data_IF_778380718474
#
_entry.id   IF_778380718474
#
_cell.length_a   1.000
_cell.length_b   1.000
_cell.length_c   1.000
_cell.angle_alpha   90.00
_cell.angle_beta   90.00
_cell.angle_gamma   90.00
#
_symmetry.space_group_name_H-M   'P 1'
#
loop_
_entity.id
_entity.type
_entity.pdbx_description
1 polymer ?
#
# COMPACT_ATOMS: atom_id res chain seq x y z
N UNK A 1 32.98 -2.39 4.93
CA UNK A 1 32.81 -1.23 3.99
C UNK A 1 32.30 -1.86 3.31
N UNK A 2 31.33 -1.35 3.00
CA UNK A 2 30.35 -0.81 1.60
C UNK A 2 30.05 -0.02 1.24
N UNK A 3 30.25 1.61 1.37
CA UNK A 3 29.95 2.82 0.53
C UNK A 3 30.07 2.68 -0.76
N UNK A 4 30.28 2.05 -1.28
CA UNK A 4 29.40 1.96 -3.08
C UNK A 4 28.31 1.12 -3.35
N UNK A 5 27.53 0.51 -2.37
CA UNK A 5 26.46 -0.24 -2.38
C UNK A 5 25.47 0.80 -1.68
N UNK A 6 25.79 1.71 -0.83
CA UNK A 6 25.27 3.13 -0.75
C UNK A 6 24.67 4.07 -1.66
N UNK A 7 26.02 4.34 -2.30
CA UNK A 7 25.64 5.70 -3.25
C UNK A 7 24.60 5.09 -4.30
N UNK A 8 24.98 3.90 -4.68
CA UNK A 8 24.09 2.97 -6.12
C UNK A 8 22.48 3.03 -5.69
N UNK A 9 22.19 2.75 -4.54
CA UNK A 9 20.77 2.88 -3.74
C UNK A 9 20.35 4.07 -3.47
N UNK A 10 20.76 5.11 -3.42
CA UNK A 10 20.59 6.66 -3.39
C UNK A 10 20.47 6.63 -5.34
N UNK A 11 21.38 6.46 -5.64
CA UNK A 11 20.91 7.10 -7.36
C UNK A 11 19.53 6.07 -8.31
N UNK A 12 19.36 5.15 -7.98
CA UNK A 12 18.58 4.44 -7.84
C UNK A 12 16.84 4.71 -7.63
N UNK A 13 17.15 5.01 -6.27
CA UNK A 13 15.91 5.66 -6.08
C UNK A 13 15.85 6.94 -6.14
N UNK A 14 16.55 7.76 -6.98
CA UNK A 14 16.21 8.97 -7.28
C UNK A 14 15.93 9.17 -8.59
N UNK A 15 16.56 8.44 -9.49
CA UNK A 15 16.56 8.60 -11.23
C UNK A 15 15.53 7.50 -11.47
N UNK A 16 14.62 6.41 -10.81
CA UNK A 16 13.88 6.09 -11.08
C UNK A 16 12.66 5.34 -10.35
N UNK A 17 11.32 6.16 -10.48
CA UNK A 17 10.00 5.42 -10.16
C UNK A 17 10.21 3.67 -9.77
N UNK A 18 9.40 3.44 -8.94
CA UNK A 18 9.12 2.09 -8.17
C UNK A 18 8.97 1.12 -9.74
N UNK A 19 8.12 1.55 -10.49
CA UNK A 19 7.48 0.65 -11.70
C UNK A 19 8.41 0.47 -12.26
N UNK A 20 9.48 1.36 -12.83
CA UNK A 20 10.70 1.19 -13.50
C UNK A 20 11.87 -0.14 -12.95
N UNK A 21 12.07 0.49 -11.57
CA UNK A 21 13.01 -0.25 -10.94
C UNK A 21 12.21 -1.73 -10.80
N UNK A 22 10.90 -2.35 -10.97
CA UNK A 22 10.01 -3.41 -10.61
C UNK A 22 10.71 -4.06 -11.72
N UNK A 23 10.37 -3.53 -13.19
CA UNK A 23 10.54 -3.80 -14.45
C UNK A 23 11.80 -4.29 -14.71
N UNK A 24 12.83 -3.90 -13.77
CA UNK A 24 14.40 -4.48 -14.28
C UNK A 24 14.67 -5.47 -13.56
N UNK A 25 13.25 -6.27 -12.62
CA UNK A 25 13.84 -7.49 -12.14
C UNK A 25 13.60 -8.44 -12.86
N UNK A 26 14.92 -9.28 -12.89
CA UNK A 26 15.33 -10.76 -13.59
C UNK A 26 15.07 -12.06 -13.10
N UNK A 27 13.87 -12.69 -13.00
CA UNK A 27 13.14 -13.46 -12.30
C UNK A 27 14.41 -15.14 -12.69
N UNK A 28 15.08 -15.28 -13.86
CA UNK A 28 15.73 -16.29 -14.44
C UNK A 28 17.85 -15.65 -14.09
N UNK A 29 18.01 -15.07 -13.77
CA UNK A 29 19.49 -13.94 -13.47
C UNK A 29 20.21 -15.22 -12.95
N UNK A 30 21.07 -15.80 -13.92
CA UNK A 30 22.17 -16.98 -13.60
C UNK A 30 22.81 -16.33 -12.28
N UNK A 31 23.43 -15.43 -11.92
CA UNK A 31 24.26 -15.28 -11.08
C UNK A 31 23.93 -14.29 -9.70
N UNK A 32 22.04 -13.69 -9.89
CA UNK A 32 21.60 -13.15 -8.99
C UNK A 32 20.23 -13.12 -8.37
N UNK A 33 20.42 -13.72 -7.35
CA UNK A 33 18.83 -14.15 -6.86
C UNK A 33 18.15 -12.96 -6.90
N UNK A 34 17.05 -13.44 -6.70
CA UNK A 34 15.74 -11.90 -6.69
C UNK A 34 15.69 -11.03 -5.25
N UNK A 35 16.43 -12.20 -4.47
CA UNK A 35 16.72 -11.49 -3.33
C UNK A 35 17.69 -10.39 -3.54
N UNK A 36 18.71 -10.44 -3.81
CA UNK A 36 20.16 -9.83 -4.21
C UNK A 36 19.79 -8.28 -4.89
N UNK A 37 18.92 -8.92 -6.18
CA UNK A 37 18.35 -7.61 -6.99
C UNK A 37 16.94 -6.74 -6.58
N UNK A 38 16.05 -7.53 -5.89
CA UNK A 38 15.57 -6.30 -5.14
C UNK A 38 16.48 -5.32 -3.85
N UNK A 39 17.58 -6.23 -3.35
CA UNK A 39 18.28 -5.43 -2.18
C UNK A 39 18.88 -4.09 -3.29
N UNK A 40 19.64 -4.26 -4.69
CA UNK A 40 20.21 -3.26 -5.75
C UNK A 40 19.27 -2.06 -5.78
N UNK A 41 17.88 -2.98 -6.18
CA UNK A 41 16.85 -2.01 -6.84
C UNK A 41 16.57 -0.91 -5.25
N UNK A 42 16.51 -1.56 -4.31
CA UNK A 42 15.63 -0.85 -3.26
C UNK A 42 14.78 -1.07 -3.25
N UNK A 43 13.66 -2.32 -3.42
CA UNK A 43 12.36 -2.66 -3.79
C UNK A 43 12.24 -3.56 -2.48
N UNK A 44 10.95 -3.66 -1.69
CA UNK A 44 10.83 -4.94 -0.75
C UNK A 44 10.72 -6.22 -1.53
N UNK A 45 11.19 -7.53 -1.63
CA UNK A 45 11.39 -8.63 -1.71
C UNK A 45 9.87 -8.87 -1.92
N UNK A 46 8.94 -8.98 -0.72
CA UNK A 46 7.60 -9.95 -0.63
C UNK A 46 7.02 -9.43 -1.34
N UNK A 47 6.88 -8.01 -1.55
CA UNK A 47 5.88 -7.30 -2.59
C UNK A 47 6.52 -7.86 -4.31
N UNK A 48 7.43 -8.27 -4.79
CA UNK A 48 7.38 -8.36 -6.35
C UNK A 48 6.68 -9.76 -6.30
N UNK A 49 6.19 -11.10 -5.16
CA UNK A 49 5.41 -12.32 -5.42
C UNK A 49 3.85 -11.94 -5.13
N UNK A 50 3.66 -10.47 -4.66
CA UNK A 50 2.35 -10.37 -4.19
C UNK A 50 1.46 -10.27 -5.76
N UNK A 51 0.44 -11.12 -5.46
CA UNK A 51 -0.29 -10.86 -6.84
C UNK A 51 -1.99 -10.57 -6.22
N UNK A 52 -2.33 -9.17 -6.45
CA UNK A 52 -3.63 -8.88 -6.46
C UNK A 52 -4.59 -9.72 -6.38
N UNK A 53 -5.42 -10.88 -5.54
CA UNK A 53 -6.63 -11.00 -5.73
C UNK A 53 -7.73 -10.49 -5.76
N UNK A 54 -8.71 -10.77 -6.33
CA UNK A 54 -9.72 -9.82 -6.17
C UNK A 54 -10.91 -10.06 -5.37
N UNK A 55 -11.34 -9.46 -4.90
CA UNK A 55 -12.27 -9.35 -3.56
C UNK A 55 -13.38 -10.13 -3.95
N UNK A 56 -14.08 -11.23 -3.35
CA UNK A 56 -14.88 -12.01 -2.64
C UNK A 56 -16.20 -11.13 -3.36
N UNK A 57 -17.22 -11.95 -3.81
CA UNK A 57 -18.54 -10.91 -3.93
C UNK A 57 -18.98 -11.16 -2.75
N UNK A 58 -19.15 -11.46 -1.65
CA UNK A 58 -19.60 -11.42 -0.30
C UNK A 58 -18.89 -10.61 0.58
N UNK A 59 -17.15 -10.27 0.40
CA UNK A 59 -16.70 -8.99 1.22
C UNK A 59 -16.85 -7.71 0.23
N UNK A 60 -17.39 -8.11 -1.09
CA UNK A 60 -17.87 -6.63 -1.85
C UNK A 60 -19.49 -6.22 -1.20
N UNK A 61 -20.13 -7.20 -0.93
CA UNK A 61 -21.33 -6.84 -0.67
C UNK A 61 -21.56 -6.99 1.03
N UNK A 62 -20.50 -6.69 2.03
CA UNK A 62 -19.99 -6.74 3.13
C UNK A 62 -19.90 -4.82 3.31
N UNK A 63 -19.23 -5.13 2.40
CA UNK A 63 -18.55 -3.33 2.17
C UNK A 63 -19.31 -2.35 1.52
N UNK A 64 -20.24 -3.21 0.71
CA UNK A 64 -21.37 -1.67 0.53
C UNK A 64 -22.41 -1.83 1.79
N UNK A 65 -23.09 -2.81 2.29
CA UNK A 65 -23.97 -3.10 3.56
C UNK A 65 -22.94 -2.22 4.60
N UNK A 66 -21.86 -2.01 4.61
CA UNK A 66 -20.83 -1.53 5.90
C UNK A 66 -21.39 0.60 5.38
N UNK A 67 -20.72 0.45 3.86
CA UNK A 67 -21.06 1.78 3.35
C UNK A 67 -22.10 2.45 3.45
N UNK A 68 -23.45 2.00 3.96
CA UNK A 68 -24.11 2.92 4.20
C UNK A 68 -23.59 4.47 4.31
N UNK A 69 -24.43 5.16 3.52
CA UNK A 69 -24.11 6.51 3.50
C UNK A 69 -24.50 6.84 4.91
N UNK A 70 -23.84 7.30 5.88
CA UNK A 70 -24.06 7.99 6.92
C UNK A 70 -24.97 9.13 6.52
N UNK A 71 -25.91 9.73 7.19
CA UNK A 71 -26.60 10.51 7.09
C UNK A 71 -26.13 11.91 6.91
N UNK A 72 -25.73 12.46 5.28
CA UNK A 72 -24.74 13.78 5.24
C UNK A 72 -25.43 15.38 5.76
N UNK A 73 -26.89 14.96 6.33
CA UNK A 73 -27.20 15.69 7.54
C UNK A 73 -27.58 14.90 9.18
N UNK A 74 -26.60 15.15 9.92
CA UNK A 74 -27.39 14.86 10.79
C UNK A 74 -28.66 15.52 11.49
N UNK A 75 -29.79 14.86 11.53
CA UNK A 75 -30.91 15.73 11.64
C UNK A 75 -31.02 16.29 12.63
N UNK A 76 -31.06 17.54 13.18
CA UNK A 76 -31.12 18.58 13.69
C UNK A 76 -31.06 18.20 15.31
N UNK A 77 -32.55 16.92 15.39
CA UNK A 77 -32.77 16.48 16.88
C UNK A 77 -31.51 15.57 16.90
N UNK A 78 -30.54 15.49 16.39
CA UNK A 78 -29.27 14.63 16.66
C UNK A 78 -28.41 15.26 17.61
N UNK A 79 -27.91 16.45 17.29
CA UNK A 79 -27.12 17.44 17.52
C UNK A 79 -27.64 17.62 19.10
N UNK A 80 -28.80 17.95 18.78
CA UNK A 80 -29.69 18.67 20.30
C UNK A 80 -29.69 17.88 21.55
N UNK A 81 -30.09 16.02 20.96
CA UNK A 81 -29.92 15.36 21.90
C UNK A 81 -28.56 15.13 22.48
N UNK A 82 -27.48 15.03 21.90
CA UNK A 82 -26.13 14.97 22.13
C UNK A 82 -25.97 16.32 23.10
N UNK A 83 -26.08 17.55 22.88
CA UNK A 83 -25.97 18.84 23.37
C UNK A 83 -26.70 18.84 24.70
N UNK A 84 -27.75 18.29 25.16
CA UNK A 84 -28.66 18.26 26.40
C UNK A 84 -27.95 16.91 27.18
N UNK A 85 -27.60 16.01 26.59
CA UNK A 85 -26.40 14.86 27.60
C UNK A 85 -25.77 14.86 28.10
N UNK A 86 -24.28 16.04 27.58
CA UNK A 86 -23.41 16.53 28.19
C UNK A 86 -23.40 17.67 28.99
N UNK A 87 -24.54 17.90 29.37
CA UNK A 87 -25.34 19.11 30.38
C UNK A 87 -25.25 18.57 31.37
N UNK A 88 -25.25 17.71 31.81
CA UNK A 88 -26.02 16.70 33.30
C UNK A 88 -25.10 16.35 33.91
#
# INVERSE_FOLDING_TARGET
MTTELTWLKKRVASELNRDKRVSLVEWGHPELSIKKQAELLSLNRSSLYYQPVPPSPEEIAIKQKAAAPLPREAPAAFITAVAAKVRL
#
